data_IF_851106460925
#
_entry.id   IF_851106460925
#
_cell.length_a   1.000
_cell.length_b   1.000
_cell.length_c   1.000
_cell.angle_alpha   90.00
_cell.angle_beta   90.00
_cell.angle_gamma   90.00
#
_symmetry.space_group_name_H-M   'P 1'
#
loop_
_entity.id
_entity.type
_entity.pdbx_description
1 polymer ?
#
# COMPACT_ATOMS: atom_id res chain seq x y z
N UNK A 1 5.94 26.62 25.20
CA UNK A 1 6.99 26.62 25.06
C UNK A 1 7.08 26.20 23.25
N UNK A 2 8.40 26.83 22.66
CA UNK A 2 8.53 26.47 21.43
C UNK A 2 8.37 25.31 20.57
N UNK A 3 7.69 25.03 19.09
CA UNK A 3 7.34 23.63 19.08
C UNK A 3 9.02 23.21 18.40
N UNK A 4 8.90 22.01 18.88
CA UNK A 4 9.87 21.03 18.71
C UNK A 4 9.66 20.77 17.14
N UNK A 5 10.13 21.13 15.88
CA UNK A 5 9.05 21.00 14.48
C UNK A 5 9.45 20.09 14.04
N UNK A 6 10.81 19.09 13.83
CA UNK A 6 11.29 17.75 14.08
C UNK A 6 10.28 16.90 14.44
N UNK A 7 10.23 17.24 16.02
CA UNK A 7 9.49 15.83 16.74
C UNK A 7 8.27 15.38 16.75
N UNK A 8 7.59 17.25 16.66
CA UNK A 8 6.13 17.34 16.15
C UNK A 8 5.87 15.98 14.68
N UNK A 9 6.35 16.44 13.59
CA UNK A 9 6.65 15.97 12.39
C UNK A 9 7.02 14.51 12.67
N UNK A 10 8.02 13.77 13.50
CA UNK A 10 8.01 12.46 13.56
C UNK A 10 6.63 11.98 14.23
N UNK A 11 6.20 12.47 15.28
CA UNK A 11 4.79 12.39 16.37
C UNK A 11 3.97 11.46 14.82
N UNK A 12 3.76 13.28 14.45
CA UNK A 12 2.20 12.93 12.98
C UNK A 12 2.83 11.54 12.12
N UNK A 13 3.76 11.40 11.71
CA UNK A 13 4.23 10.04 11.14
C UNK A 13 3.64 8.66 12.23
N UNK A 14 4.08 8.62 13.41
CA UNK A 14 4.21 7.83 14.00
C UNK A 14 2.75 7.51 14.40
N UNK A 15 2.18 8.73 14.69
CA UNK A 15 0.56 8.15 15.09
C UNK A 15 -0.52 7.81 13.80
N UNK A 16 -0.08 7.86 12.58
CA UNK A 16 -0.50 7.48 11.07
C UNK A 16 -0.13 6.37 10.93
N UNK A 17 1.29 6.05 11.39
CA UNK A 17 1.35 4.21 11.24
C UNK A 17 0.58 3.52 12.30
N UNK A 18 0.67 4.04 14.15
CA UNK A 18 -0.26 3.31 14.94
C UNK A 18 -1.72 2.91 14.38
N UNK A 19 -2.45 3.90 13.80
CA UNK A 19 -3.47 4.36 13.13
C UNK A 19 -3.91 2.83 12.52
N UNK A 20 -3.07 2.58 11.32
CA UNK A 20 -3.14 1.55 11.18
C UNK A 20 -2.71 0.30 11.31
N UNK A 21 -2.02 0.27 12.09
CA UNK A 21 -1.24 -1.06 12.98
C UNK A 21 -2.01 -2.10 13.24
N UNK A 22 -2.30 -3.62 12.56
CA UNK A 22 -2.82 -4.68 13.10
C UNK A 22 -3.28 -5.12 14.65
N UNK A 23 -2.36 -4.62 15.40
CA UNK A 23 -2.61 -5.02 17.11
C UNK A 23 -3.54 -3.71 17.73
N UNK A 24 -4.07 -2.94 16.50
CA UNK A 24 -5.29 -1.63 17.55
C UNK A 24 -5.80 -1.76 16.78
N UNK A 25 -6.40 -2.04 15.43
CA UNK A 25 -7.49 -2.01 14.53
C UNK A 25 -8.20 -3.72 14.33
N UNK A 26 -7.92 -4.53 14.04
CA UNK A 26 -8.34 -5.73 14.06
C UNK A 26 -9.21 -6.74 15.00
N UNK A 27 -8.77 -6.21 15.98
CA UNK A 27 -9.77 -6.59 17.16
C UNK A 27 -11.29 -6.61 17.47
N UNK A 28 -11.40 -4.66 17.36
CA UNK A 28 -12.96 -4.21 17.20
C UNK A 28 -13.70 -5.14 16.24
N UNK A 29 -12.79 -5.50 15.23
CA UNK A 29 -13.51 -5.80 13.65
C UNK A 29 -13.75 -7.30 13.44
N UNK A 30 -13.52 -7.89 14.66
CA UNK A 30 -13.75 -9.57 14.68
C UNK A 30 -15.02 -9.56 15.22
N UNK A 31 -15.44 -11.18 14.88
CA UNK A 31 -17.03 -11.56 15.79
C UNK A 31 -16.59 -11.84 16.61
N UNK A 32 -17.91 -11.15 17.14
CA UNK A 32 -18.35 -11.21 19.00
C UNK A 32 -17.58 -12.43 19.06
N UNK A 33 -18.35 -13.93 18.73
CA UNK A 33 -17.85 -15.18 19.06
C UNK A 33 -16.87 -15.51 18.43
N UNK A 34 -15.90 -15.98 18.99
CA UNK A 34 -14.18 -16.05 18.51
C UNK A 34 -14.22 -17.73 19.39
N UNK A 35 -14.77 -18.16 19.92
CA UNK A 35 -14.69 -19.47 20.51
C UNK A 35 -14.65 -20.91 19.00
N UNK A 36 -15.54 -20.74 17.87
CA UNK A 36 -15.42 -21.21 17.50
C UNK A 36 -13.89 -21.56 16.58
N UNK A 37 -14.03 -22.86 15.48
CA UNK A 37 -12.88 -22.87 14.41
C UNK A 37 -12.80 -21.99 13.77
N UNK A 38 -11.82 -21.28 13.42
CA UNK A 38 -11.51 -20.32 12.13
C UNK A 38 -10.27 -21.51 11.80
N UNK A 39 -9.92 -20.83 10.16
CA UNK A 39 -8.82 -21.10 9.13
C UNK A 39 -8.31 -19.42 8.47
N UNK A 40 -7.42 -19.47 8.88
CA UNK A 40 -6.66 -18.08 8.53
C UNK A 40 -5.92 -18.07 7.42
N UNK A 41 -6.31 -17.29 6.70
CA UNK A 41 -5.74 -17.38 5.44
C UNK A 41 -5.60 -15.79 4.80
N UNK A 42 -4.30 -15.40 4.22
CA UNK A 42 -3.49 -14.06 4.34
C UNK A 42 -2.75 -13.63 3.08
N UNK A 43 -2.76 -12.70 2.86
CA UNK A 43 -1.48 -12.31 1.88
C UNK A 43 -1.48 -10.51 2.04
N UNK A 44 0.28 -10.12 2.00
CA UNK A 44 -0.17 -8.48 1.83
C UNK A 44 1.48 -8.36 3.49
N UNK A 45 1.73 -7.27 3.04
CA UNK A 45 2.75 -6.63 3.71
C UNK A 45 2.34 -6.47 5.34
N UNK A 46 1.08 -6.43 5.47
CA UNK A 46 1.06 -6.25 6.49
C UNK A 46 0.26 -8.31 7.48
N UNK A 47 0.41 -8.86 6.46
CA UNK A 47 -0.28 -9.90 6.96
C UNK A 47 0.35 -10.86 7.64
N UNK A 48 1.50 -10.96 8.12
CA UNK A 48 2.17 -11.40 9.13
C UNK A 48 1.41 -10.84 10.46
N UNK A 49 1.43 -9.56 10.58
CA UNK A 49 1.38 -8.93 11.68
C UNK A 49 -0.46 -8.87 12.49
N UNK A 50 -0.82 -8.61 11.00
CA UNK A 50 -2.23 -9.02 11.35
C UNK A 50 -2.67 -10.49 11.83
N UNK A 51 -2.15 -11.65 11.11
CA UNK A 51 -2.09 -13.13 11.80
C UNK A 51 -1.26 -13.41 13.08
N UNK A 52 -0.24 -12.37 13.58
CA UNK A 52 -0.13 -12.55 14.97
C UNK A 52 -1.42 -11.51 15.80
N UNK A 53 -2.04 -10.53 15.17
CA UNK A 53 -2.77 -9.48 16.08
C UNK A 53 -4.36 -11.23 16.17
N UNK A 54 -4.51 -11.32 15.68
CA UNK A 54 -5.66 -12.51 15.38
C UNK A 54 -5.17 -13.54 16.70
N UNK A 55 -4.03 -14.14 16.21
CA UNK A 55 -3.90 -14.91 17.26
C UNK A 55 -3.63 -14.71 18.73
N UNK A 56 -3.39 -13.33 19.04
CA UNK A 56 -3.48 -13.18 20.54
C UNK A 56 -4.94 -13.17 21.31
N UNK A 57 -6.16 -12.93 20.49
CA UNK A 57 -7.47 -12.28 20.96
C UNK A 57 -8.55 -13.61 20.13
N UNK A 58 -8.55 -14.77 19.56
CA UNK A 58 -8.72 -15.72 19.40
C UNK A 58 -8.95 -16.93 19.89
N UNK A 59 -9.69 -17.30 21.01
CA UNK A 59 -10.08 -18.18 22.21
C UNK A 59 -9.96 -19.68 21.52
N UNK A 60 -10.65 -19.57 20.23
CA UNK A 60 -11.01 -21.10 19.79
C UNK A 60 -9.73 -21.56 18.83
N UNK A 61 -10.11 -22.41 18.21
CA UNK A 61 -9.57 -23.30 17.65
C UNK A 61 -8.93 -22.33 16.25
N UNK A 62 -8.10 -22.41 16.04
CA UNK A 62 -7.37 -21.35 15.12
C UNK A 62 -6.00 -22.04 14.34
N UNK A 63 -6.50 -21.95 13.19
CA UNK A 63 -4.50 -22.69 12.36
C UNK A 63 -4.92 -21.69 10.47
N UNK A 64 -3.62 -22.00 10.12
CA UNK A 64 -3.58 -21.23 8.62
C UNK A 64 -2.25 -21.15 8.07
N UNK A 65 -2.16 -20.39 7.29
CA UNK A 65 -1.23 -20.17 6.30
C UNK A 65 -1.47 -18.57 5.86
N UNK A 66 -0.71 -17.76 6.14
CA UNK A 66 -0.07 -16.16 5.24
C UNK A 66 1.05 -16.03 4.39
N UNK A 67 0.84 -14.95 3.81
CA UNK A 67 1.63 -14.49 2.61
C UNK A 67 2.13 -13.44 2.97
N UNK A 68 3.70 -13.17 3.63
CA UNK A 68 4.40 -11.62 3.52
C UNK A 68 5.05 -11.61 2.59
N UNK A 69 5.58 -10.45 2.60
CA UNK A 69 6.87 -9.98 2.06
C UNK A 69 8.08 -10.25 2.76
N UNK A 70 9.47 -11.09 2.02
CA UNK A 70 10.27 -11.05 2.31
C UNK A 70 10.76 -10.18 3.90
N UNK A 71 11.62 -10.21 4.96
CA UNK A 71 11.81 -9.41 5.71
C UNK A 71 10.68 -8.99 6.68
N UNK A 72 9.61 -9.43 6.19
CA UNK A 72 8.25 -8.63 7.32
C UNK A 72 7.77 -9.93 7.91
N UNK A 73 8.36 -10.95 8.24
CA UNK A 73 7.72 -11.75 9.29
C UNK A 73 7.45 -11.47 10.23
N UNK A 74 6.50 -12.60 10.79
CA UNK A 74 5.80 -12.00 12.43
C UNK A 74 5.72 -13.62 13.15
N UNK A 75 6.18 -13.66 14.80
CA UNK A 75 5.76 -14.81 15.14
C UNK A 75 4.95 -15.49 15.75
N UNK A 76 4.09 -16.21 14.69
CA UNK A 76 2.98 -17.37 14.75
C UNK A 76 3.16 -18.37 15.39
N UNK A 77 2.50 -18.89 16.44
CA UNK A 77 2.37 -20.19 16.87
C UNK A 77 1.18 -21.33 16.03
N UNK A 78 0.26 -20.54 15.61
CA UNK A 78 -0.73 -21.34 15.64
C UNK A 78 -1.12 -21.26 13.99
N UNK A 79 -0.56 -20.34 13.08
CA UNK A 79 -0.46 -19.51 11.64
C UNK A 79 0.52 -19.65 10.94
N UNK A 80 1.36 -21.02 10.01
CA UNK A 80 2.06 -20.72 9.56
C UNK A 80 2.32 -19.22 8.75
N UNK A 81 3.77 -18.62 8.64
CA UNK A 81 4.16 -17.40 8.12
C UNK A 81 5.22 -17.75 7.11
N UNK A 82 4.78 -17.77 5.80
CA UNK A 82 5.42 -17.55 4.38
C UNK A 82 6.11 -16.00 4.37
N UNK A 83 7.21 -16.46 3.71
CA UNK A 83 7.52 -14.80 2.84
C UNK A 83 8.32 -15.42 1.47
N UNK A 84 7.54 -14.37 0.48
CA UNK A 84 7.62 -14.45 -1.09
C UNK A 84 7.84 -12.83 -1.40
N UNK A 85 8.45 -13.20 -2.72
CA UNK A 85 8.85 -11.91 -3.24
C UNK A 85 7.45 -10.66 -3.72
N UNK A 86 7.97 -9.34 -3.78
CA UNK A 86 7.27 -8.29 -4.25
C UNK A 86 8.18 -6.77 -4.49
N UNK A 87 7.57 -6.54 -5.63
CA UNK A 87 6.49 -6.72 -6.23
C UNK A 87 6.40 -7.47 -7.70
N UNK A 88 7.45 -8.52 -7.61
CA UNK A 88 7.30 -9.28 -8.83
C UNK A 88 7.22 -11.08 -8.07
N UNK A 89 5.69 -11.31 -8.70
CA UNK A 89 5.93 -12.67 -7.58
C UNK A 89 6.48 -13.83 -8.09
N UNK A 90 6.92 -14.38 -7.52
CA UNK A 90 7.82 -15.41 -7.34
C UNK A 90 7.45 -17.23 -7.18
N UNK A 91 8.18 -17.93 -7.46
CA UNK A 91 7.48 -19.17 -7.40
C UNK A 91 7.00 -19.72 -5.82
N UNK A 92 7.44 -19.31 -4.20
CA UNK A 92 7.10 -19.21 -3.13
C UNK A 92 5.77 -18.94 -3.06
N UNK A 93 5.26 -17.22 -3.46
CA UNK A 93 4.11 -16.85 -3.31
C UNK A 93 2.96 -17.64 -4.60
N UNK A 94 3.42 -18.15 -5.54
CA UNK A 94 2.39 -19.61 -5.78
C UNK A 94 2.79 -20.96 -5.44
N UNK A 95 3.32 -21.19 -4.85
CA UNK A 95 3.47 -22.85 -3.79
C UNK A 95 2.66 -22.23 -2.92
N UNK A 96 2.54 -20.94 -2.05
CA UNK A 96 1.54 -20.82 -1.10
C UNK A 96 -0.11 -20.48 -1.71
N UNK A 97 -0.12 -20.11 -2.14
CA UNK A 97 -1.59 -19.61 -2.97
C UNK A 97 -2.01 -21.18 -3.52
N UNK A 98 -1.20 -22.50 -4.15
CA UNK A 98 -1.64 -24.19 -3.88
C UNK A 98 -2.36 -24.15 -2.57
N UNK A 99 -1.60 -24.48 -1.35
CA UNK A 99 -1.66 -24.73 -0.52
C UNK A 99 -2.78 -23.56 0.28
N UNK A 100 -3.44 -22.65 0.27
CA UNK A 100 -4.37 -22.06 0.33
C UNK A 100 -5.50 -22.57 -0.30
N UNK A 101 -5.29 -22.44 -1.10
CA UNK A 101 -6.83 -23.55 -1.94
C UNK A 101 -6.74 -24.82 -1.68
N UNK A 102 -5.94 -25.60 -1.21
CA UNK A 102 -5.71 -26.77 -0.33
C UNK A 102 -6.38 -26.85 0.84
N UNK A 103 -6.04 -25.68 1.61
CA UNK A 103 -6.39 -25.51 3.02
C UNK A 103 -7.92 -25.23 2.95
N UNK A 104 -8.46 -24.29 2.37
CA UNK A 104 -10.28 -24.18 2.00
C UNK A 104 -10.57 -25.41 1.47
N UNK A 105 -10.21 -26.68 0.89
CA UNK A 105 -11.32 -26.99 0.23
C UNK A 105 -11.75 -28.14 1.41
N UNK A 106 -12.65 -28.33 0.89
CA UNK A 106 -13.77 -29.25 1.56
C UNK A 106 -14.11 -28.64 3.17
N UNK A 107 -14.28 -27.44 3.10
CA UNK A 107 -15.11 -26.59 4.46
C UNK A 107 -16.58 -27.03 3.99
N UNK A 108 -17.19 -27.01 5.52
CA UNK A 108 -18.48 -27.29 6.13
C UNK A 108 -18.78 -25.56 6.31
N UNK A 109 -20.19 -25.60 6.14
CA UNK A 109 -21.40 -24.54 6.63
C UNK A 109 -21.14 -24.06 7.93
N UNK A 110 -20.23 -24.75 8.60
CA UNK A 110 -19.98 -24.20 10.02
C UNK A 110 -18.42 -23.80 10.07
N UNK A 111 -17.49 -23.97 9.30
CA UNK A 111 -16.57 -23.25 9.36
C UNK A 111 -16.29 -22.33 8.92
N UNK A 112 -15.50 -21.54 9.30
CA UNK A 112 -15.10 -20.02 9.69
C UNK A 112 -13.77 -19.75 8.38
N UNK A 113 -13.58 -18.99 7.94
CA UNK A 113 -12.14 -18.40 6.90
C UNK A 113 -12.19 -16.75 7.01
N UNK A 114 -10.91 -17.26 7.55
CA UNK A 114 -10.44 -15.46 7.97
C UNK A 114 -9.30 -14.88 7.17
N UNK A 115 -9.69 -13.97 6.40
CA UNK A 115 -8.73 -13.40 4.79
C UNK A 115 -8.24 -12.25 5.53
N UNK A 116 -7.19 -12.45 5.73
CA UNK A 116 -6.09 -10.68 6.20
C UNK A 116 -5.34 -9.96 5.03
N UNK A 117 -6.03 -9.28 4.50
CA UNK A 117 -5.87 -8.68 3.36
C UNK A 117 -4.65 -8.03 3.62
N UNK A 118 -4.10 -7.26 3.02
CA UNK A 118 -3.24 -5.79 2.98
C UNK A 118 -2.37 -5.15 1.64
N UNK A 119 -1.58 -4.21 1.78
CA UNK A 119 -0.88 -3.82 0.66
C UNK A 119 -0.06 -5.11 -0.24
N UNK A 120 0.35 -5.39 -1.23
CA UNK A 120 0.98 -6.13 -1.92
C UNK A 120 0.43 -7.61 -2.43
N UNK A 121 -0.69 -8.12 -2.05
CA UNK A 121 -1.36 -8.68 -1.40
C UNK A 121 -1.67 -9.83 -3.04
N UNK A 122 -1.73 -8.56 -4.35
CA UNK A 122 -1.86 -8.89 -5.46
C UNK A 122 -0.83 -9.95 -6.36
N UNK A 123 0.47 -9.62 -5.84
CA UNK A 123 1.94 -10.41 -5.86
C UNK A 123 2.38 -11.35 -5.26
N UNK A 124 1.90 -11.29 -3.96
CA UNK A 124 2.54 -12.53 -2.93
C UNK A 124 1.11 -13.50 -2.60
N UNK A 125 0.35 -13.14 -3.27
CA UNK A 125 -0.90 -14.54 -3.59
C UNK A 125 -0.90 -14.62 -4.95
N UNK A 126 -0.17 -14.83 -5.75
CA UNK A 126 -0.48 -14.97 -7.43
C UNK A 126 -0.34 -16.95 -8.31
N UNK A 127 -1.47 -16.86 -8.07
CA UNK A 127 -1.80 -18.20 -9.12
C UNK A 127 -2.58 -18.10 -10.30
N UNK A 128 -1.57 -18.66 -11.17
CA UNK A 128 -2.02 -18.88 -12.40
C UNK A 128 -3.41 -19.64 -12.80
N UNK A 129 -4.31 -18.95 -13.44
CA UNK A 129 -5.33 -20.01 -14.07
C UNK A 129 -4.84 -21.67 -14.58
N UNK A 130 -5.53 -22.28 -15.41
CA UNK A 130 -5.51 -23.81 -15.52
C UNK A 130 -4.78 -23.34 -17.32
N UNK A 131 -3.57 -24.19 -17.29
CA UNK A 131 -2.73 -24.14 -18.56
C UNK A 131 -2.51 -22.47 -18.76
N UNK A 132 -2.26 -21.84 -17.80
CA UNK A 132 -1.62 -20.57 -17.51
C UNK A 132 0.05 -21.00 -16.96
N UNK A 133 1.42 -20.32 -17.56
CA UNK A 133 2.49 -20.36 -16.41
C UNK A 133 2.53 -19.20 -15.40
N UNK A 134 3.27 -19.14 -14.97
CA UNK A 134 3.20 -17.87 -13.90
C UNK A 134 4.23 -17.28 -14.86
N UNK A 135 5.12 -17.69 -15.82
CA UNK A 135 5.75 -16.71 -17.07
C UNK A 135 4.92 -16.19 -18.26
N UNK A 136 3.72 -16.75 -18.86
CA UNK A 136 2.69 -15.89 -19.01
C UNK A 136 2.45 -14.69 -18.27
N UNK A 137 2.12 -15.08 -17.02
CA UNK A 137 1.13 -14.13 -16.53
C UNK A 137 2.23 -12.69 -16.00
N UNK A 138 3.40 -13.65 -15.64
CA UNK A 138 4.70 -11.83 -15.66
C UNK A 138 4.77 -11.29 -17.06
N UNK A 139 4.67 -12.37 -18.01
CA UNK A 139 4.85 -11.16 -19.40
C UNK A 139 3.88 -10.29 -19.54
N UNK A 140 2.46 -10.79 -19.66
CA UNK A 140 1.03 -10.13 -20.10
C UNK A 140 1.11 -8.62 -18.57
N UNK A 141 1.54 -9.21 -17.50
CA UNK A 141 1.61 -8.07 -16.59
C UNK A 141 2.45 -6.86 -17.08
N UNK A 142 3.61 -7.50 -17.21
CA UNK A 142 5.06 -6.67 -17.96
C UNK A 142 5.03 -5.52 -18.99
N UNK A 143 3.89 -6.59 -20.36
CA UNK A 143 3.29 -5.48 -21.05
C UNK A 143 2.23 -4.83 -20.90
N UNK A 144 1.35 -5.03 -19.79
CA UNK A 144 0.17 -3.91 -19.50
C UNK A 144 0.93 -2.61 -18.75
N UNK A 145 1.76 -3.22 -18.12
CA UNK A 145 2.55 -1.73 -17.16
C UNK A 145 3.45 -0.63 -18.77
N UNK A 146 3.26 -1.16 -19.31
CA UNK A 146 4.69 -0.56 -20.21
C UNK A 146 3.20 -0.14 -21.42
N UNK A 147 2.21 -0.29 -21.50
CA UNK A 147 1.16 -0.12 -22.66
C UNK A 147 0.31 0.96 -22.23
N UNK A 148 0.68 1.97 -21.10
CA UNK A 148 -0.37 2.82 -20.68
C UNK A 148 -1.80 2.59 -20.14
N UNK A 149 -1.83 1.37 -20.03
CA UNK A 149 -3.09 1.01 -19.77
C UNK A 149 -3.64 1.19 -17.96
N UNK A 150 -4.84 2.57 -17.96
CA UNK A 150 -4.85 2.29 -16.80
C UNK A 150 -5.44 0.83 -15.97
N UNK A 151 -4.73 1.24 -14.08
CA UNK A 151 -4.90 0.09 -12.93
C UNK A 151 -6.10 -0.55 -13.14
N UNK A 152 -7.66 0.04 -13.62
CA UNK A 152 -8.86 -0.90 -13.74
C UNK A 152 -8.70 -2.05 -15.05
N UNK A 153 -7.96 -1.57 -16.10
CA UNK A 153 -8.12 -2.51 -17.01
C UNK A 153 -6.66 -2.99 -16.85
N UNK A 154 -5.57 -3.05 -16.41
CA UNK A 154 -4.75 -4.18 -15.85
C UNK A 154 -5.24 -5.05 -14.97
N UNK A 155 -6.60 -4.40 -13.97
CA UNK A 155 -7.44 -5.35 -13.12
C UNK A 155 -8.13 -6.51 -13.38
N UNK A 156 -8.62 -5.58 -14.86
CA UNK A 156 -9.49 -6.88 -15.79
C UNK A 156 -8.77 -8.38 -15.29
N UNK A 157 -7.93 -7.80 -16.84
CA UNK A 157 -6.80 -8.92 -17.66
C UNK A 157 -6.24 -9.41 -16.02
N UNK A 158 -5.82 -9.58 -14.96
CA UNK A 158 -5.23 -9.90 -14.31
C UNK A 158 -5.87 -10.76 -13.21
N UNK A 159 -7.44 -10.65 -13.08
CA UNK A 159 -8.71 -11.18 -12.81
C UNK A 159 -8.87 -12.35 -12.98
N UNK A 160 -8.69 -12.65 -14.35
CA UNK A 160 -9.31 -13.31 -15.38
C UNK A 160 -8.12 -14.75 -15.63
N UNK A 161 -7.16 -14.06 -15.50
CA UNK A 161 -5.95 -15.03 -15.57
C UNK A 161 -5.55 -15.93 -14.29
N UNK A 162 -5.76 -15.63 -13.69
CA UNK A 162 -5.92 -16.23 -11.90
C UNK A 162 -6.91 -16.92 -11.61
N UNK A 163 -6.44 -17.95 -10.52
CA UNK A 163 -6.96 -19.08 -9.84
C UNK A 163 -7.76 -18.66 -8.87
N UNK A 164 -7.33 -17.33 -7.86
CA UNK A 164 -7.82 -17.28 -6.88
C UNK A 164 -8.56 -15.49 -6.67
N UNK A 165 -8.15 -14.68 -7.77
CA UNK A 165 -8.87 -13.42 -7.64
C UNK A 165 -9.77 -13.56 -8.44
N UNK A 166 -11.11 -12.57 -8.24
CA UNK A 166 -12.00 -11.95 -8.72
C UNK A 166 -13.13 -13.06 -8.18
N UNK A 167 -13.09 -13.26 -6.48
CA UNK A 167 -14.12 -13.99 -6.06
C UNK A 167 -14.29 -15.26 -5.96
N UNK A 168 -12.88 -15.61 -6.93
CA UNK A 168 -12.53 -17.52 -6.84
C UNK A 168 -12.46 -17.95 -6.12
N UNK A 169 -11.51 -17.20 -4.79
CA UNK A 169 -10.82 -17.90 -3.44
C UNK A 169 -12.26 -17.80 -2.05
N UNK A 170 -13.36 -17.14 -2.38
CA UNK A 170 -14.76 -16.99 -1.83
C UNK A 170 -15.63 -18.38 -1.78
N UNK A 171 -14.99 -18.50 -3.57
CA UNK A 171 -16.04 -19.65 -3.92
C UNK A 171 -15.05 -21.08 -3.79
N UNK A 172 -14.28 -20.93 -3.83
CA UNK A 172 -13.18 -21.70 -3.24
C UNK A 172 -13.61 -22.23 -1.62
N UNK A 173 -13.83 -21.17 -1.11
CA UNK A 173 -14.53 -21.80 0.54
C UNK A 173 -15.99 -21.62 0.28
N UNK A 174 -16.34 -22.02 0.11
CA UNK A 174 -17.81 -22.34 -0.20
C UNK A 174 -18.29 -23.73 0.74
N UNK A 175 -18.99 -24.40 1.06
CA UNK A 175 -20.10 -23.45 2.05
C UNK A 175 -19.86 -22.57 3.29
N UNK A 176 -18.14 -22.43 3.42
CA UNK A 176 -17.88 -22.00 4.67
C UNK A 176 -18.16 -19.77 4.37
N UNK A 177 -18.08 -19.58 5.73
CA UNK A 177 -18.13 -18.23 5.80
C UNK A 177 -16.87 -17.70 5.81
N UNK A 178 -16.63 -16.62 5.08
CA UNK A 178 -15.65 -15.95 4.57
C UNK A 178 -15.43 -14.26 4.92
N UNK A 179 -14.44 -13.92 6.09
CA UNK A 179 -14.49 -12.72 6.37
C UNK A 179 -12.95 -12.19 6.00
N UNK A 180 -13.04 -11.29 5.32
CA UNK A 180 -12.13 -10.82 4.75
C UNK A 180 -11.84 -8.78 5.35
N UNK A 181 -10.62 -8.94 6.46
CA UNK A 181 -10.45 -7.73 7.21
C UNK A 181 -8.72 -7.31 6.13
N UNK A 182 -9.39 -6.22 5.35
CA UNK A 182 -8.43 -5.63 4.89
C UNK A 182 -7.40 -4.11 5.41
N UNK A 183 -6.48 -3.83 5.32
CA UNK A 183 -5.90 -2.67 5.30
C UNK A 183 -5.42 -1.94 3.57
N UNK A 184 -6.15 -1.23 3.37
CA UNK A 184 -6.05 -0.55 2.03
C UNK A 184 -4.72 0.32 1.83
N UNK A 185 -3.97 -0.31 0.72
CA UNK A 185 -3.32 0.66 0.18
C UNK A 185 -3.67 1.52 -1.27
N UNK A 186 -4.77 1.50 -1.40
CA UNK A 186 -5.46 1.35 -2.70
C UNK A 186 -6.37 2.78 -2.54
N UNK A 187 -5.77 3.92 -3.53
CA UNK A 187 -6.62 5.15 -4.07
C UNK A 187 -8.01 4.83 -3.85
N UNK A 188 -9.19 5.62 -3.04
CA UNK A 188 -10.35 5.16 -3.02
C UNK A 188 -10.80 3.81 -2.86
N UNK A 189 -10.13 3.10 -1.94
CA UNK A 189 -10.24 1.94 -1.12
C UNK A 189 -11.22 0.91 -2.51
N UNK A 190 -11.44 1.10 -3.30
CA UNK A 190 -12.24 -0.08 -3.72
C UNK A 190 -11.78 -1.17 -3.57
N UNK A 191 -12.60 -2.23 -3.12
CA UNK A 191 -12.39 -3.87 -2.26
C UNK A 191 -12.33 -4.78 -3.71
N UNK A 192 -12.43 -4.14 -5.04
CA UNK A 192 -12.30 -5.15 -6.17
C UNK A 192 -11.20 -4.57 -6.88
N UNK A 193 -10.52 -3.71 -6.16
CA UNK A 193 -8.93 -3.33 -6.40
C UNK A 193 -8.07 -3.96 -5.82
N UNK A 194 -8.17 -3.85 -4.19
CA UNK A 194 -7.65 -4.06 -3.59
C UNK A 194 -7.05 -6.09 -3.70
N UNK A 195 -5.74 -6.67 -3.65
CA UNK A 195 -5.14 -7.69 -3.97
C UNK A 195 -5.91 -8.07 -5.10
N UNK A 196 -6.81 -7.74 -5.93
CA UNK A 196 -7.30 -8.21 -7.29
C UNK A 196 -8.64 -8.81 -6.91
N UNK A 197 -9.82 -8.33 -5.46
CA UNK A 197 -10.76 -8.90 -5.03
C UNK A 197 -10.83 -10.39 -5.06
N UNK A 198 -10.10 -11.16 -4.29
CA UNK A 198 -10.03 -12.49 -4.00
C UNK A 198 -11.76 -13.08 -3.66
N UNK A 199 -12.10 -12.16 -2.41
CA UNK A 199 -13.36 -12.37 -2.22
C UNK A 199 -14.63 -12.09 -2.52
N UNK A 200 -14.55 -10.93 -3.17
CA UNK A 200 -15.82 -9.77 -3.76
C UNK A 200 -15.92 -10.06 -5.01
N UNK A 201 -16.78 -9.76 -5.37
CA UNK A 201 -17.98 -10.12 -7.13
C UNK A 201 -17.02 -9.14 -8.05
N UNK A 202 -16.81 -9.46 -9.09
CA UNK A 202 -15.81 -8.96 -10.38
C UNK A 202 -17.22 -8.74 -11.42
N UNK A 203 -17.23 -6.99 -11.71
CA UNK A 203 -18.18 -6.88 -12.61
C UNK A 203 -17.83 -7.15 -13.87
N UNK A 204 -16.17 -7.22 -14.13
CA UNK A 204 -15.33 -7.59 -15.49
C UNK A 204 -15.49 -8.62 -16.15
N UNK A 205 -15.37 -8.90 -17.25
CA UNK A 205 -16.11 -10.34 -18.15
C UNK A 205 -14.54 -10.25 -18.96
N UNK A 206 -14.29 -11.86 -19.11
CA UNK A 206 -13.21 -12.73 -19.77
C UNK A 206 -13.10 -11.84 -21.20
N UNK A 207 -14.26 -11.71 -22.12
CA UNK A 207 -14.12 -10.77 -23.38
C UNK A 207 -13.75 -9.40 -23.19
N UNK A 208 -13.98 -9.20 -21.89
CA UNK A 208 -13.68 -7.44 -21.95
C UNK A 208 -11.85 -7.95 -21.42
N UNK A 209 -11.21 -8.54 -21.11
CA UNK A 209 -9.92 -9.00 -20.53
C UNK A 209 -9.24 -9.29 -22.19
N UNK A 210 -10.21 -9.77 -23.01
CA UNK A 210 -9.41 -9.86 -24.48
C UNK A 210 -8.82 -8.73 -25.08
N UNK A 211 -10.70 -7.96 -24.99
CA UNK A 211 -10.51 -6.77 -26.02
C UNK A 211 -9.49 -5.37 -25.55
N UNK A 212 -8.97 -5.35 -24.29
CA UNK A 212 -8.09 -4.87 -23.40
C UNK A 212 -6.71 -5.43 -24.18
N UNK A 213 -6.20 -6.48 -24.09
CA UNK A 213 -5.40 -7.23 -24.51
C UNK A 213 -4.95 -6.85 -26.09
N UNK A 214 -5.85 -6.43 -26.96
CA UNK A 214 -6.20 -6.74 -28.25
C UNK A 214 -5.75 -5.06 -28.56
N UNK A 215 -6.14 -4.38 -27.57
CA UNK A 215 -6.46 -2.68 -27.76
C UNK A 215 -5.36 -2.25 -27.46
N UNK A 216 -4.13 -2.82 -26.76
CA UNK A 216 -3.02 -2.36 -26.52
C UNK A 216 -2.11 -2.92 -27.23
N UNK A 217 -2.51 -4.10 -27.80
CA UNK A 217 -1.45 -4.54 -29.31
C UNK A 217 -0.88 -5.53 -28.44
N UNK A 218 -1.19 -6.11 -26.92
CA UNK A 218 -0.35 -7.14 -26.85
C UNK A 218 -0.23 -8.57 -27.26
N UNK A 219 0.89 -9.00 -27.25
CA UNK A 219 0.69 -10.32 -27.92
C UNK A 219 0.38 -11.40 -26.98
N UNK A 220 -0.85 -11.77 -27.16
CA UNK A 220 -1.58 -12.98 -26.38
C UNK A 220 -0.95 -14.45 -26.69
N UNK A 221 -0.10 -14.98 -26.35
CA UNK A 221 0.04 -16.47 -26.06
C UNK A 221 -1.47 -17.06 -26.53
N UNK A 222 -0.99 -18.75 -27.44
CA UNK A 222 -2.12 -19.45 -27.96
C UNK A 222 -3.16 -19.92 -26.25
N UNK A 223 -2.33 -20.32 -25.19
CA UNK A 223 -2.85 -20.96 -24.16
C UNK A 223 -4.14 -20.10 -23.44
N UNK A 224 -2.99 -18.57 -23.30
CA UNK A 224 -3.93 -17.27 -22.60
C UNK A 224 -5.42 -17.27 -23.19
N UNK A 225 -5.23 -17.04 -24.68
CA UNK A 225 -6.68 -16.54 -25.67
C UNK A 225 -7.78 -17.74 -25.37
N UNK A 226 -7.00 -19.29 -25.36
CA UNK A 226 -8.09 -20.05 -25.02
C UNK A 226 -8.14 -20.22 -23.98
N UNK A 227 -7.98 -20.07 -22.94
CA UNK A 227 -8.31 -19.89 -21.10
C UNK A 227 -9.20 -18.24 -21.47
N UNK A 228 -9.24 -17.25 -21.75
CA UNK A 228 -10.03 -16.22 -21.70
C UNK A 228 -11.22 -16.45 -22.94
N UNK A 229 -11.04 -17.64 -23.72
CA UNK A 229 -12.49 -17.58 -24.84
C UNK A 229 -13.47 -18.89 -24.07
N UNK A 230 -12.79 -19.70 -22.92
CA UNK A 230 -13.08 -20.38 -22.44
C UNK A 230 -14.26 -19.79 -20.91
N UNK A 231 -15.62 -20.44 -20.97
CA UNK A 231 -16.29 -20.04 -19.91
C UNK A 231 -15.87 -20.29 -18.19
N UNK A 232 -14.99 -21.13 -18.27
CA UNK A 232 -14.15 -21.01 -16.86
C UNK A 232 -13.50 -20.05 -16.13
N UNK A 233 -13.17 -19.40 -17.43
CA UNK A 233 -11.65 -17.95 -17.26
C UNK A 233 -13.05 -17.19 -16.99
N UNK A 234 -14.77 -16.79 -16.42
CA UNK A 234 -15.33 -16.36 -15.84
C UNK A 234 -14.99 -15.93 -14.22
N UNK A 235 -15.14 -14.93 -13.60
CA UNK A 235 -14.65 -14.54 -12.31
C UNK A 235 -16.26 -14.56 -12.04
N UNK A 236 -16.38 -14.46 -10.58
CA UNK A 236 -18.03 -14.46 -9.77
C UNK A 236 -18.33 -13.04 -9.86
N UNK A 237 -18.87 -12.67 -10.69
CA UNK A 237 -20.53 -11.63 -10.60
C UNK A 237 -20.92 -10.85 -9.66
N UNK A 238 -21.34 -9.86 -9.44
CA UNK A 238 -22.72 -9.68 -8.57
C UNK A 238 -23.78 -10.30 -8.40
N UNK A 239 -24.33 -10.65 -7.31
CA UNK A 239 -25.07 -11.67 -7.39
C UNK A 239 -25.27 -13.46 -7.07
N UNK A 240 -23.90 -13.24 -7.31
CA UNK A 240 -23.22 -15.30 -7.23
C UNK A 240 -23.72 -15.40 -5.70
N UNK A 241 -24.70 -16.61 -6.01
CA UNK A 241 -25.08 -17.19 -4.53
C UNK A 241 -24.02 -17.54 -3.69
N UNK A 242 -22.67 -17.97 -4.04
CA UNK A 242 -21.44 -18.48 -3.71
C UNK A 242 -20.69 -16.72 -2.86
N UNK A 243 -21.09 -15.70 -3.15
CA UNK A 243 -20.80 -15.08 -2.65
C UNK A 243 -21.71 -14.35 -1.21
N UNK A 244 -22.85 -14.96 -1.30
CA UNK A 244 -23.63 -14.67 -0.03
C UNK A 244 -23.27 -14.52 1.43
N UNK A 245 -22.24 -15.28 1.46
CA UNK A 245 -21.51 -15.70 2.76
C UNK A 245 -20.50 -15.15 2.75
N UNK A 246 -19.69 -14.32 1.83
CA UNK A 246 -17.96 -13.58 1.72
C UNK A 246 -18.36 -11.94 2.39
N UNK A 247 -17.63 -11.68 3.38
CA UNK A 247 -17.80 -10.43 4.11
C UNK A 247 -16.52 -9.41 4.06
N UNK A 248 -16.24 -8.18 3.31
CA UNK A 248 -15.10 -7.53 3.21
C UNK A 248 -15.34 -5.98 4.33
N UNK A 249 -14.36 -6.38 4.73
CA UNK A 249 -14.27 -4.77 5.67
C UNK A 249 -13.03 -4.36 5.28
N UNK A 250 -12.74 -2.60 5.50
CA UNK A 250 -11.68 -2.30 5.69
C UNK A 250 -11.77 -1.91 7.07
N UNK A 251 -10.10 -2.11 8.01
CA UNK A 251 -10.34 -2.29 9.01
C UNK A 251 -9.50 -0.96 9.20
N UNK A 252 -8.64 -0.28 7.86
CA UNK A 252 -7.69 0.79 8.18
C UNK A 252 -7.29 1.23 6.49
N UNK A 253 -7.69 2.87 6.93
CA UNK A 253 -6.99 2.77 5.23
C UNK A 253 -6.41 4.36 5.24
N UNK A 254 -6.21 4.70 4.25
CA UNK A 254 -4.85 5.97 4.62
C UNK A 254 -5.81 7.40 5.39
N UNK A 255 -7.15 7.73 4.34
CA UNK A 255 -7.55 8.43 5.07
C UNK A 255 -7.54 8.81 6.49
N UNK A 256 -7.85 7.37 7.36
CA UNK A 256 -7.96 7.27 8.99
C UNK A 256 -6.66 7.81 9.76
N UNK A 257 -5.16 7.24 8.85
CA UNK A 257 -4.31 7.41 8.62
C UNK A 257 -3.98 8.86 9.03
N UNK A 258 -4.59 9.93 8.09
CA UNK A 258 -3.86 11.36 8.01
C UNK A 258 -5.09 12.18 9.07
N UNK A 259 -5.96 11.33 9.02
CA UNK A 259 -6.91 12.04 10.22
C UNK A 259 -6.13 11.83 11.53
N UNK A 260 -5.94 10.92 11.93
CA UNK A 260 -4.74 10.23 13.14
C UNK A 260 -4.24 11.36 13.27
N UNK A 261 -2.81 11.57 12.20
CA UNK A 261 -2.12 12.84 12.20
C UNK A 261 -2.73 14.13 12.23
N UNK A 262 -4.00 14.53 11.86
CA UNK A 262 -4.89 15.79 11.87
C UNK A 262 -4.99 15.58 13.60
N UNK A 263 -5.48 15.35 14.31
CA UNK A 263 -5.99 14.78 15.87
C UNK A 263 -4.39 15.25 16.64
N UNK A 264 -3.14 14.59 16.43
CA UNK A 264 -1.87 15.50 16.63
C UNK A 264 -1.43 16.44 16.90
N UNK A 265 -1.86 17.08 15.39
CA UNK A 265 -1.34 18.67 15.13
C UNK A 265 -2.47 19.44 15.69
N UNK A 266 -4.04 18.97 15.87
CA UNK A 266 -4.93 19.47 16.69
C UNK A 266 -4.33 20.00 17.89
N UNK A 267 -3.58 18.66 18.86
CA UNK A 267 -3.51 18.43 20.18
C UNK A 267 -2.33 19.64 20.58
N UNK A 268 -1.59 19.86 19.71
CA UNK A 268 -0.27 20.68 19.21
C UNK A 268 -0.97 21.89 18.88
N UNK A 269 -2.06 22.38 18.82
CA UNK A 269 -2.28 24.00 18.72
C UNK A 269 -2.17 23.94 17.07
N UNK A 270 -2.08 23.75 16.30
CA UNK A 270 -1.43 22.91 14.59
C UNK A 270 -2.92 23.21 14.01
N UNK A 271 -3.00 24.10 12.98
CA UNK A 271 -4.19 23.19 12.13
C UNK A 271 -3.95 22.87 11.22
N UNK A 272 -5.00 21.47 11.05
CA UNK A 272 -4.40 20.48 9.96
C UNK A 272 -5.29 21.23 8.37
N UNK A 273 -4.71 20.78 7.69
CA UNK A 273 -5.52 20.59 6.06
C UNK A 273 -4.80 19.58 5.44
N UNK A 274 -5.64 18.93 5.38
CA UNK A 274 -5.62 17.54 4.55
C UNK A 274 -5.84 17.27 3.61
N UNK A 275 -5.25 17.19 2.57
CA UNK A 275 -5.36 16.95 1.07
C UNK A 275 -6.03 15.91 0.22
N UNK A 276 -5.84 14.46 1.04
CA UNK A 276 -6.14 13.45 1.06
C UNK A 276 -4.92 12.33 0.11
N UNK A 277 -5.42 10.80 -0.79
CA UNK A 277 -4.46 10.72 -1.29
C UNK A 277 -3.65 11.29 -2.69
N UNK A 278 -2.91 11.44 -3.02
CA UNK A 278 -2.54 12.08 -4.56
C UNK A 278 -1.30 11.02 -4.75
N UNK A 279 -1.76 10.80 -6.62
CA UNK A 279 -0.80 10.30 -7.35
C UNK A 279 -0.32 10.89 -8.29
N UNK A 280 0.36 10.30 -8.96
CA UNK A 280 1.31 10.82 -9.85
C UNK A 280 3.07 10.78 -9.64
N UNK A 281 3.76 11.57 -10.68
CA UNK A 281 5.02 11.60 -10.51
C UNK A 281 5.66 12.55 -9.26
N UNK A 282 6.40 11.96 -8.27
CA UNK A 282 6.62 13.05 -7.22
C UNK A 282 7.54 13.97 -6.94
N UNK A 283 8.17 14.29 -8.19
CA UNK A 283 8.94 15.62 -8.45
C UNK A 283 7.50 16.11 -8.80
N UNK A 284 6.38 16.35 -9.40
CA UNK A 284 5.27 17.08 -9.88
C UNK A 284 4.56 16.96 -8.79
N UNK A 285 4.13 16.52 -8.10
CA UNK A 285 3.86 16.50 -6.89
C UNK A 285 3.94 17.60 -5.49
N UNK A 286 5.12 17.46 -5.28
CA UNK A 286 6.14 17.86 -4.52
C UNK A 286 6.24 19.75 -5.11
N UNK A 287 6.18 19.83 -6.52
CA UNK A 287 5.97 21.62 -6.96
C UNK A 287 4.79 21.73 -6.78
N UNK A 288 3.46 21.27 -6.57
CA UNK A 288 2.68 21.39 -6.26
C UNK A 288 2.11 22.24 -4.89
N UNK A 289 2.57 21.13 -3.99
CA UNK A 289 2.94 21.42 -2.46
C UNK A 289 3.84 21.98 -2.19
N UNK A 290 4.84 22.90 -2.65
CA UNK A 290 5.51 23.50 -3.04
C UNK A 290 4.85 24.99 -2.79
N UNK A 291 3.78 25.17 -3.98
CA UNK A 291 3.27 26.54 -4.12
C UNK A 291 1.73 26.64 -3.54
N UNK A 292 1.30 25.36 -2.87
CA UNK A 292 0.46 25.43 -1.67
C UNK A 292 1.38 26.35 -0.43
N UNK A 293 2.16 25.56 0.04
CA UNK A 293 3.27 25.95 1.07
C UNK A 293 4.05 27.29 1.02
N UNK A 294 4.13 28.29 -0.12
CA UNK A 294 4.34 29.32 -0.61
C UNK A 294 3.16 30.52 -0.18
N UNK A 295 2.18 29.98 -0.99
CA UNK A 295 0.80 30.39 -0.63
C UNK A 295 0.40 30.61 0.97
N UNK A 296 0.43 29.73 1.41
CA UNK A 296 0.28 29.57 2.71
C UNK A 296 1.34 30.81 3.69
N UNK A 297 2.73 30.80 3.64
CA UNK A 297 3.21 31.79 4.13
C UNK A 297 3.69 33.17 3.46
N UNK A 298 2.94 33.44 2.29
CA UNK A 298 2.94 34.49 1.91
C UNK A 298 1.37 35.14 2.13
N UNK A 299 0.57 34.89 2.28
CA UNK A 299 -0.58 35.07 2.10
C UNK A 299 -1.67 34.75 3.19
N UNK A 300 -1.54 33.29 4.06
CA UNK A 300 -2.54 33.03 5.03
C UNK A 300 -3.62 31.92 4.27
N UNK A 301 -3.12 31.77 3.05
CA UNK A 301 -4.32 31.28 2.22
C UNK A 301 -3.79 29.76 1.79
N UNK A 302 -4.74 28.56 1.85
CA UNK A 302 -6.00 28.39 2.06
C UNK A 302 -6.24 28.85 3.26
N UNK A 303 -4.87 28.42 3.98
CA UNK A 303 -5.41 28.44 6.07
C UNK A 303 -4.47 29.02 6.79
N UNK A 304 -4.19 29.88 7.66
CA UNK A 304 -3.46 30.60 8.27
C UNK A 304 -1.91 29.81 8.61
N UNK A 305 -0.87 30.06 8.97
CA UNK A 305 0.18 29.07 10.19
C UNK A 305 -0.12 29.83 11.43
N UNK A 306 -0.33 28.90 12.64
CA UNK A 306 0.69 28.08 12.32
C UNK A 306 -0.24 26.96 11.97
N UNK A 307 0.53 26.05 10.56
CA UNK A 307 -0.63 25.49 9.86
C UNK A 307 0.13 23.66 9.42
N UNK A 308 -0.30 22.73 9.75
CA UNK A 308 0.07 21.72 8.42
C UNK A 308 -0.62 21.16 7.66
N UNK A 309 -0.13 20.60 6.38
CA UNK A 309 -0.37 20.41 4.82
C UNK A 309 -0.13 18.93 5.46
N UNK A 310 -1.13 18.14 5.28
CA UNK A 310 -1.12 16.58 4.96
C UNK A 310 -1.49 15.84 3.94
N UNK A 311 -0.79 15.07 3.11
CA UNK A 311 -1.25 14.13 2.72
C UNK A 311 -0.56 12.57 2.23
N UNK A 312 -1.60 11.91 1.81
CA UNK A 312 -0.86 10.45 1.49
C UNK A 312 -0.86 9.78 0.17
N UNK A 313 -1.51 9.04 -0.57
CA UNK A 313 -1.36 8.47 -1.71
C UNK A 313 -0.06 7.48 -1.98
N UNK A 314 0.14 7.55 -3.44
CA UNK A 314 0.84 6.67 -4.41
C UNK A 314 1.89 7.50 -5.25
N UNK A 315 2.84 8.18 -5.05
CA UNK A 315 3.66 8.53 -6.69
C UNK A 315 4.34 7.88 -7.33
N UNK A 316 4.77 8.16 -8.01
CA UNK A 316 6.00 7.17 -8.69
C UNK A 316 6.66 8.05 -8.80
N UNK A 317 7.90 7.38 -9.78
CA UNK A 317 9.49 7.70 -10.13
C UNK A 317 9.93 7.28 -11.54
N UNK A 318 9.73 8.51 -12.08
CA UNK A 318 10.71 7.95 -13.36
C UNK A 318 12.44 8.19 -13.52
N UNK A 319 12.73 6.91 -13.35
CA UNK A 319 14.29 6.71 -13.09
C UNK A 319 14.70 6.58 -14.14
N UNK A 320 15.56 8.18 -14.29
CA UNK A 320 17.16 8.58 -15.12
C UNK A 320 18.02 8.69 -14.80
N UNK A 321 18.48 8.32 -13.72
CA UNK A 321 20.06 7.99 -12.75
C UNK A 321 20.05 6.91 -12.22
N UNK A 322 21.66 6.98 -11.79
CA UNK A 322 21.48 5.33 -10.84
C UNK A 322 21.73 5.87 -9.36
N UNK A 323 21.46 7.09 -8.90
CA UNK A 323 21.38 7.50 -7.27
C UNK A 323 20.17 6.10 -6.71
N UNK A 324 20.26 6.36 -5.42
CA UNK A 324 19.41 5.76 -4.32
C UNK A 324 18.21 6.53 -4.06
N UNK A 325 16.74 5.83 -3.64
CA UNK A 325 16.38 6.20 -3.08
C UNK A 325 14.94 5.85 -3.33
N UNK A 326 13.52 6.44 -2.53
CA UNK A 326 12.22 5.99 -3.02
C UNK A 326 11.79 6.71 -3.66
N UNK A 327 10.01 7.22 -3.77
CA UNK A 327 9.30 8.33 -4.33
C UNK A 327 9.43 9.26 -2.84
N UNK A 328 9.38 9.10 -1.68
CA UNK A 328 9.25 9.81 -0.62
C UNK A 328 10.78 10.93 -0.69
N UNK A 329 11.32 9.97 -0.86
CA UNK A 329 12.93 10.82 -0.90
C UNK A 329 13.17 11.78 -2.19
N UNK A 330 12.43 11.70 -3.42
CA UNK A 330 12.25 11.94 -4.44
C UNK A 330 10.94 13.03 -4.08
N UNK A 331 10.21 12.93 -3.79
CA UNK A 331 9.38 14.21 -3.02
C UNK A 331 10.11 15.19 -2.43
N UNK A 332 10.10 14.61 -1.23
CA UNK A 332 11.52 15.83 -0.53
C UNK A 332 12.37 16.06 -0.63
N UNK A 333 13.18 15.72 -1.72
CA UNK A 333 14.26 16.26 -2.66
C UNK A 333 13.39 17.75 -3.79
N UNK A 334 12.20 17.17 -3.99
CA UNK A 334 12.19 18.10 -5.19
C UNK A 334 11.10 19.43 -4.19
N UNK A 335 10.80 19.25 -3.33
CA UNK A 335 9.88 20.29 -2.10
C UNK A 335 11.20 20.98 -2.02
N UNK A 336 12.44 20.35 -1.09
CA UNK A 336 13.94 21.25 -0.98
C UNK A 336 14.18 22.06 -2.02
N UNK A 337 14.43 21.72 -2.83
CA UNK A 337 14.92 22.25 -4.28
C UNK A 337 13.89 23.25 -4.91
N UNK A 338 12.09 22.93 -4.84
CA UNK A 338 11.44 24.17 -4.89
C UNK A 338 11.58 25.22 -3.60
N UNK A 339 11.63 25.04 -2.72
CA UNK A 339 11.35 26.23 -1.68
C UNK A 339 12.50 26.37 -1.11
N UNK A 340 14.27 26.38 -1.75
CA UNK A 340 15.31 26.95 -1.32
C UNK A 340 15.44 27.57 0.10
N UNK A 341 14.96 26.80 0.67
CA UNK A 341 15.03 27.23 2.32
C UNK A 341 14.14 27.95 3.20
N UNK A 342 13.19 28.28 2.57
CA UNK A 342 11.65 29.07 2.62
C UNK A 342 11.43 29.02 4.66
N UNK A 343 11.70 29.70 5.33
CA UNK A 343 11.67 30.64 6.41
C UNK A 343 10.29 29.66 7.13
N UNK A 344 10.68 29.05 8.29
CA UNK A 344 9.24 28.59 8.65
C UNK A 344 8.31 27.07 8.42
N UNK A 345 9.27 26.38 7.01
CA UNK A 345 8.70 25.52 6.18
C UNK A 345 9.71 24.14 6.85
N UNK A 346 8.80 23.53 7.12
CA UNK A 346 9.58 21.94 7.74
C UNK A 346 8.67 20.87 6.80
N UNK A 347 9.44 19.58 6.66
CA UNK A 347 8.60 18.69 6.07
C UNK A 347 9.24 17.16 6.32
N UNK A 348 8.18 16.45 5.96
CA UNK A 348 8.28 14.72 6.37
C UNK A 348 7.01 14.28 5.29
N UNK A 349 8.11 13.35 4.27
CA UNK A 349 7.64 12.07 3.57
C UNK A 349 8.19 10.54 3.86
N UNK A 350 7.38 9.95 3.98
CA UNK A 350 8.03 8.50 4.27
C UNK A 350 6.90 7.63 3.74
N UNK A 351 7.00 6.07 3.76
CA UNK A 351 6.06 5.13 3.30
C UNK A 351 5.79 4.44 4.89
N UNK A 352 4.73 4.21 4.69
CA UNK A 352 4.32 3.66 6.19
C UNK A 352 4.78 2.27 6.38
N UNK A 353 4.93 1.64 5.88
CA UNK A 353 5.39 0.64 5.17
C UNK A 353 6.78 0.32 6.19
N UNK A 354 7.59 1.61 6.31
CA UNK A 354 9.01 1.71 7.06
C UNK A 354 9.90 1.46 5.75
N UNK A 355 9.87 1.18 4.47
CA UNK A 355 10.70 1.11 3.17
C UNK A 355 10.85 1.84 2.21
N UNK A 356 11.23 2.92 2.05
CA UNK A 356 11.26 4.02 0.86
C UNK A 356 11.88 3.43 -0.50
N UNK A 357 11.45 2.95 -1.17
CA UNK A 357 11.81 2.36 -2.47
C UNK A 357 12.48 0.98 -1.93
N UNK A 358 14.13 0.74 -2.09
CA UNK A 358 14.85 -0.58 -1.92
C UNK A 358 16.21 -0.13 -0.84
N UNK A 359 15.73 0.94 -0.28
CA UNK A 359 16.76 1.32 0.81
C UNK A 359 16.09 1.37 2.32
N UNK A 360 17.58 1.08 2.83
CA UNK A 360 16.49 1.22 4.52
C UNK A 360 15.69 2.00 5.02
N UNK A 361 15.92 3.41 4.68
CA UNK A 361 14.94 4.44 5.57
C UNK A 361 13.21 4.13 4.60
N UNK A 362 12.37 4.30 5.57
CA UNK A 362 11.00 4.70 5.48
C UNK A 362 11.18 6.30 4.60
N UNK A 363 11.74 7.17 4.84
CA UNK A 363 11.72 8.43 4.29
C UNK A 363 12.27 9.29 4.99
N UNK A 364 12.33 10.79 5.07
CA UNK A 364 13.15 11.78 5.49
C UNK A 364 12.61 12.85 6.04
N UNK A 365 13.25 13.60 6.39
CA UNK A 365 12.92 15.21 6.89
C UNK A 365 13.40 15.86 6.29
N UNK A 366 12.72 17.57 6.11
CA UNK A 366 13.17 18.90 5.65
C UNK A 366 13.41 19.91 6.63
N UNK A 367 14.12 20.33 6.96
CA UNK A 367 14.34 21.95 7.67
C UNK A 367 14.60 23.10 6.64
N UNK A 368 14.39 23.97 7.03
CA UNK A 368 14.44 25.72 6.18
C UNK A 368 15.90 25.32 5.77
N UNK A 369 16.70 25.33 6.82
CA UNK A 369 18.08 24.89 6.77
C UNK A 369 19.00 24.22 5.76
N UNK A 370 18.11 22.68 5.79
CA UNK A 370 18.69 21.79 5.10
C UNK A 370 19.10 22.37 3.13
N UNK A 371 18.46 23.24 2.50
CA UNK A 371 19.38 23.47 1.29
C UNK A 371 20.13 24.16 1.28
N UNK A 372 20.83 25.31 2.51
CA UNK A 372 22.11 25.40 2.97
C UNK A 372 23.44 25.09 3.10
N UNK A 373 22.56 23.52 3.99
CA UNK A 373 23.28 22.84 4.77
C UNK A 373 24.06 21.78 3.17
N UNK A 374 23.30 21.56 2.44
CA UNK A 374 23.53 20.79 1.23
C UNK A 374 24.64 21.37 0.93
N UNK A 375 24.15 22.68 -0.04
CA UNK A 375 25.01 23.31 -0.71
C UNK A 375 26.29 23.80 -0.33
N UNK A 376 26.49 23.55 1.06
CA UNK A 376 28.09 24.61 1.99
C UNK A 376 28.46 23.08 2.14
N UNK A 377 27.96 21.48 1.95
CA UNK A 377 28.75 20.55 1.36
C UNK A 377 28.97 20.27 0.18
N UNK A 378 28.55 21.23 -0.77
CA UNK A 378 28.99 21.04 -2.31
C UNK A 378 27.73 19.87 -2.86
N UNK A 379 26.28 19.95 -1.80
CA UNK A 379 25.47 18.89 -2.42
C UNK A 379 24.26 19.75 -3.44
N UNK A 380 23.72 20.10 -4.62
CA UNK A 380 22.97 20.38 -4.96
C UNK A 380 21.92 19.53 -5.60
N UNK A 381 20.65 20.14 -4.84
CA UNK A 381 19.03 19.42 -4.89
C UNK A 381 18.95 19.08 -6.78
N UNK A 382 19.35 20.44 -7.39
CA UNK A 382 18.88 19.60 -9.13
C UNK A 382 19.73 18.70 -9.65
N UNK A 383 21.05 18.63 -8.93
CA UNK A 383 21.97 17.37 -9.65
C UNK A 383 21.71 15.87 -8.65
N UNK A 384 21.25 16.02 -7.78
CA UNK A 384 21.02 15.21 -6.83
C UNK A 384 19.49 14.07 -7.36
N UNK A 385 18.59 15.14 -7.71
CA UNK A 385 17.51 15.43 -8.24
C UNK A 385 17.37 14.74 -9.58
N UNK A 386 18.32 15.07 -10.71
CA UNK A 386 18.47 14.57 -11.82
C UNK A 386 19.64 13.33 -12.12
N UNK A 387 19.89 12.57 -10.80
CA UNK A 387 20.20 11.31 -10.56
C UNK A 387 19.46 10.57 -9.73
N UNK A 388 18.73 11.05 -9.28
CA UNK A 388 17.74 10.08 -8.22
C UNK A 388 18.00 9.87 -7.66
N UNK A 389 18.34 10.70 -6.52
CA UNK A 389 19.69 10.15 -5.25
C UNK A 389 19.16 11.32 -4.14
N UNK A 390 18.10 11.11 -3.82
CA UNK A 390 17.07 11.24 -2.89
C UNK A 390 17.81 10.91 -1.42
N UNK A 391 18.10 9.24 -1.29
CA UNK A 391 18.85 8.98 -0.54
C UNK A 391 20.03 9.34 -0.14
N UNK A 392 20.93 9.38 -0.99
CA UNK A 392 22.30 9.98 -0.76
C UNK A 392 22.31 11.73 -0.42
N UNK A 393 21.22 12.22 -0.69
CA UNK A 393 21.20 13.45 -0.18
C UNK A 393 21.08 13.64 1.07
N UNK A 394 19.84 13.23 1.56
CA UNK A 394 19.29 13.01 2.96
C UNK A 394 20.19 12.54 3.82
N UNK A 395 20.86 11.52 3.66
CA UNK A 395 22.00 11.06 4.53
C UNK A 395 23.22 11.87 4.97
N UNK A 396 23.84 12.70 3.81
CA UNK A 396 24.85 13.70 3.94
C UNK A 396 24.01 14.55 4.70
N UNK A 397 22.89 14.90 5.03
CA UNK A 397 22.47 15.70 6.09
C UNK A 397 21.71 15.37 7.48
N UNK A 398 21.97 13.53 7.60
CA UNK A 398 21.59 13.40 8.74
C UNK A 398 20.29 13.34 9.15
N UNK A 399 19.39 12.92 7.73
CA UNK A 399 18.14 13.56 7.65
C UNK A 399 17.29 12.67 7.55
N UNK A 400 17.68 11.39 6.96
CA UNK A 400 16.79 9.99 7.08
C UNK A 400 15.76 9.67 8.31
N UNK A 401 14.74 8.88 7.78
CA UNK A 401 13.62 8.50 8.82
C UNK A 401 13.65 6.69 8.50
N UNK A 402 14.48 6.22 10.31
CA UNK A 402 14.97 4.85 9.58
C UNK A 402 14.25 4.47 10.33
N UNK A 403 12.55 3.60 10.22
CA UNK A 403 12.23 2.72 11.02
C UNK A 403 11.86 1.17 11.06
N UNK A 404 12.87 0.75 10.27
CA UNK A 404 12.91 -0.58 9.80
C UNK A 404 11.45 -0.79 9.59
N UNK A 405 10.77 -2.43 8.69
CA UNK A 405 9.36 -2.36 8.72
C UNK A 405 8.67 -2.09 9.70
N UNK A 406 7.53 -1.47 9.69
CA UNK A 406 6.52 -0.75 10.21
C UNK A 406 5.64 -2.23 10.37
N UNK A 407 5.08 -3.38 9.70
CA UNK A 407 4.48 -4.24 9.43
C UNK A 407 2.94 -3.32 9.78
N UNK A 408 2.72 -2.93 8.76
CA UNK A 408 1.23 -1.70 8.04
C UNK A 408 1.45 -1.20 6.65
N UNK A 409 0.67 -1.28 6.13
CA UNK A 409 0.89 -0.21 4.59
C UNK A 409 -0.64 0.40 4.31
N UNK A 410 -0.16 1.50 4.66
CA UNK A 410 -1.43 2.40 4.26
C UNK A 410 -0.66 3.68 3.04
N UNK A 411 0.52 3.15 2.66
CA UNK A 411 1.05 4.42 1.09
C UNK A 411 1.68 4.78 2.24
N UNK A 412 2.08 6.16 1.32
CA UNK A 412 2.86 7.73 1.64
C UNK A 412 2.04 8.23 2.97
N UNK A 413 3.03 8.97 3.64
CA UNK A 413 2.50 9.76 4.46
C UNK A 413 3.41 10.72 4.13
N UNK A 414 2.80 12.36 4.03
CA UNK A 414 3.61 13.49 3.63
C UNK A 414 3.19 14.59 4.50
N UNK A 415 3.91 15.38 5.80
CA UNK A 415 3.35 16.51 6.35
C UNK A 415 4.36 17.32 5.90
N UNK A 416 3.77 18.86 5.80
CA UNK A 416 4.47 20.10 5.31
C UNK A 416 3.62 20.87 6.88
N UNK A 417 4.64 21.21 7.77
CA UNK A 417 4.21 22.04 8.93
C UNK A 417 5.19 23.75 8.94
N UNK A 418 3.93 24.60 8.34
CA UNK A 418 4.33 26.16 8.53
C UNK A 418 4.12 26.45 9.53
N UNK A 419 5.08 27.21 10.20
CA UNK A 419 5.40 27.81 11.52
C UNK A 419 5.11 29.24 10.86
N UNK A 420 4.59 30.51 11.89
CA UNK A 420 5.00 31.86 11.53
C UNK A 420 6.85 32.28 12.05
N UNK A 421 6.88 33.37 11.28
CA UNK A 421 8.18 33.35 11.21
C UNK A 421 8.45 33.87 12.43
N UNK A 422 9.76 33.50 13.11
CA UNK A 422 10.40 33.91 14.85
C UNK A 422 10.76 35.52 14.68
N UNK A 423 9.56 35.85 15.26
CA UNK A 423 9.66 37.45 15.39
C UNK A 423 11.21 37.70 16.19
#
# INVERSE_FOLDING_TARGET
>A
MPIDSQALLRQLFDSAIEAAHPRHVLADHLPEDRSGRAIVIGAGKAAAAMAEAIEKVWEGELSGLVVTRYEHHADCRRIEVVEAAHPVPDDAGERVARRVLELVSNLEESDRVIFLLSGGGSSLLALPAEGISLADKQAINKALLRSGAHIGEMNCVRKHLSAIKGGRLARACWPASVYTYAISDVPGDEATVIASGPTVADPTTSAQALEILERYHIKVPANVRAWLEDPRSETLKPGDPMLSRSHFQLIATPQQSLDAAAEVARSAGITPLILGDLEGEAREVAKVHAGIARQVVLHGQPIAAPCVILSGGETTVTVRGNGRGGRNAEFLLALTESLQGLPGVYALAGDTDGIDGSEDNAGALMTPDSFARAEAQGLRAADSLANNDGYGYFAALDSLIVTGPTRTNVNDFRAILILPPSA
#
